data_IF_498813593001
#
_entry.id   IF_498813593001
#
_cell.length_a   1.000
_cell.length_b   1.000
_cell.length_c   1.000
_cell.angle_alpha   90.00
_cell.angle_beta   90.00
_cell.angle_gamma   90.00
#
_symmetry.space_group_name_H-M   'P 1'
#
loop_
_entity.id
_entity.type
_entity.pdbx_description
1 polymer ?
#
# COMPACT_ATOMS: atom_id res chain seq x y z
N UNK A 1 -5.33 18.51 3.55
CA UNK A 1 -4.51 17.90 3.67
C UNK A 1 -3.73 18.10 4.53
N UNK A 2 -3.17 17.49 6.04
CA UNK A 2 -2.77 17.38 7.03
C UNK A 2 -0.96 18.12 6.63
N UNK A 3 -0.89 19.45 7.17
CA UNK A 3 0.76 19.64 6.31
C UNK A 3 2.08 19.03 7.50
N UNK A 4 2.77 18.38 6.83
CA UNK A 4 3.51 17.24 7.14
C UNK A 4 4.53 18.20 7.78
N UNK A 5 4.78 18.07 9.22
CA UNK A 5 5.97 18.91 9.72
C UNK A 5 7.05 17.49 10.44
N UNK A 6 7.72 17.76 9.30
CA UNK A 6 8.89 17.08 9.06
C UNK A 6 10.51 18.00 9.44
N UNK A 7 10.93 17.59 10.85
CA UNK A 7 11.95 17.73 11.54
C UNK A 7 13.39 16.93 11.40
N UNK A 8 14.08 17.86 10.79
CA UNK A 8 15.11 16.91 10.14
C UNK A 8 16.90 17.06 11.49
N UNK A 9 17.91 16.07 12.10
CA UNK A 9 18.65 16.45 12.78
C UNK A 9 19.58 16.68 11.05
N UNK A 10 20.54 17.44 11.49
CA UNK A 10 21.78 18.29 10.93
C UNK A 10 22.56 17.98 11.63
N UNK A 11 24.15 17.54 10.89
CA UNK A 11 25.58 17.59 11.53
C UNK A 11 26.14 18.64 11.39
N UNK A 12 27.14 18.62 11.85
CA UNK A 12 28.33 20.47 12.06
C UNK A 12 28.70 20.80 10.80
N UNK A 13 28.60 20.15 9.49
CA UNK A 13 28.82 20.46 8.48
C UNK A 13 27.66 21.33 8.15
N UNK A 14 26.13 21.16 8.08
CA UNK A 14 24.40 21.40 7.59
C UNK A 14 24.23 20.21 7.12
N UNK A 15 24.65 19.13 6.96
CA UNK A 15 24.15 18.23 5.93
C UNK A 15 22.77 17.21 6.79
N UNK A 16 21.54 17.25 6.16
CA UNK A 16 20.69 16.00 7.17
C UNK A 16 21.06 14.55 7.14
N UNK A 17 20.97 14.23 8.14
CA UNK A 17 21.23 12.99 8.84
C UNK A 17 20.35 11.88 8.74
N UNK A 18 19.62 12.83 9.77
CA UNK A 18 18.31 12.04 10.02
C UNK A 18 16.40 12.71 10.18
N UNK A 19 15.81 12.03 10.08
CA UNK A 19 14.25 12.87 10.22
C UNK A 19 13.51 12.34 11.12
N UNK A 20 13.11 12.91 12.08
CA UNK A 20 11.92 12.50 12.89
C UNK A 20 10.39 12.88 12.28
N UNK A 21 9.99 11.54 12.65
CA UNK A 21 8.59 11.70 12.09
C UNK A 21 7.65 10.95 13.50
N UNK A 22 6.58 10.96 13.65
CA UNK A 22 5.51 10.25 13.81
C UNK A 22 5.15 8.84 13.80
N UNK A 23 5.16 8.16 14.63
CA UNK A 23 5.50 6.51 14.97
C UNK A 23 4.21 6.14 13.39
N UNK A 24 2.80 7.25 13.83
CA UNK A 24 1.95 6.80 12.48
C UNK A 24 2.05 6.99 10.97
N UNK A 25 2.92 8.33 10.85
CA UNK A 25 3.89 8.33 10.21
C UNK A 25 4.93 7.55 9.34
N UNK A 26 5.88 6.92 10.08
CA UNK A 26 6.95 5.70 9.67
C UNK A 26 5.82 4.63 9.29
N UNK A 27 5.06 4.06 10.26
CA UNK A 27 4.18 2.98 10.06
C UNK A 27 3.27 2.97 8.57
N UNK A 28 2.83 4.23 8.01
CA UNK A 28 2.27 4.71 6.91
C UNK A 28 3.37 4.86 5.21
N UNK A 29 4.55 5.31 5.73
CA UNK A 29 5.52 4.89 5.30
C UNK A 29 6.14 3.10 4.62
N UNK A 30 6.44 2.85 5.56
CA UNK A 30 6.34 1.30 5.67
C UNK A 30 5.27 0.20 4.88
N UNK A 31 4.00 0.87 5.38
CA UNK A 31 2.60 -0.02 4.15
C UNK A 31 2.96 0.21 2.76
N UNK A 32 3.03 1.70 2.71
CA UNK A 32 3.47 1.90 1.25
C UNK A 32 4.04 1.54 0.64
N UNK A 33 5.69 0.75 0.72
CA UNK A 33 6.85 0.37 0.36
C UNK A 33 6.63 -1.29 0.15
N UNK A 34 5.60 -1.91 1.42
CA UNK A 34 5.14 -2.91 1.31
C UNK A 34 4.49 -3.41 -0.22
N UNK A 35 3.53 -2.25 -0.66
CA UNK A 35 2.42 -1.98 -1.39
C UNK A 35 3.20 -2.24 -3.12
N UNK A 36 4.15 -1.01 -3.03
CA UNK A 36 4.75 -0.87 -3.68
C UNK A 36 5.63 -2.56 -4.06
N UNK A 37 6.51 -3.43 -2.98
CA UNK A 37 6.93 -4.54 -3.56
C UNK A 37 5.91 -5.47 -4.59
N UNK A 38 4.55 -5.42 -3.53
CA UNK A 38 4.01 -6.48 -4.04
C UNK A 38 3.20 -6.16 -5.72
N UNK A 39 3.26 -4.90 -5.94
CA UNK A 39 3.08 -4.76 -6.92
C UNK A 39 4.02 -5.02 -8.25
N UNK A 40 5.25 -4.52 -7.65
CA UNK A 40 6.53 -5.60 -8.40
C UNK A 40 6.70 -6.40 -8.90
N UNK A 41 6.41 -7.28 -7.91
CA UNK A 41 6.53 -8.84 -7.51
C UNK A 41 5.31 -9.26 -8.48
N UNK A 42 4.33 -8.38 -8.89
CA UNK A 42 3.32 -9.30 -9.73
C UNK A 42 2.84 -9.02 -11.21
N UNK A 43 4.16 -7.56 -11.75
CA UNK A 43 4.36 -7.00 -12.35
C UNK A 43 4.08 -7.89 -13.92
N UNK A 44 4.52 -8.93 -13.81
CA UNK A 44 4.49 -9.79 -14.71
C UNK A 44 3.61 -11.04 -14.66
N UNK A 45 2.72 -10.60 -13.83
CA UNK A 45 0.86 -11.60 -13.58
C UNK A 45 0.34 -11.63 -14.34
N UNK A 46 0.04 -12.55 -15.06
CA UNK A 46 -1.09 -12.32 -16.25
C UNK A 46 -2.64 -11.79 -15.26
N UNK A 47 -3.13 -10.95 -15.73
CA UNK A 47 -4.26 -10.35 -15.28
C UNK A 47 -5.19 -11.45 -15.19
N UNK A 48 -6.62 -11.65 -14.19
CA UNK A 48 -7.15 -12.41 -14.58
C UNK A 48 -8.75 -11.75 -14.71
N UNK A 49 -10.07 -12.19 -14.99
CA UNK A 49 -11.08 -11.53 -15.17
C UNK A 49 -11.68 -11.65 -14.24
N UNK A 50 -12.65 -10.33 -14.08
CA UNK A 50 -13.47 -10.03 -12.96
C UNK A 50 -14.54 -11.38 -12.47
N UNK A 51 -14.51 -11.73 -13.30
CA UNK A 51 -15.56 -13.26 -13.00
C UNK A 51 -14.73 -14.11 -12.83
N UNK A 52 -13.40 -14.79 -13.24
CA UNK A 52 -12.55 -15.58 -12.76
C UNK A 52 -12.24 -15.26 -11.33
N UNK A 53 -12.08 -14.16 -11.02
CA UNK A 53 -12.10 -13.57 -9.70
C UNK A 53 -12.69 -13.71 -9.05
N UNK A 54 -13.93 -13.66 -9.06
CA UNK A 54 -14.92 -13.37 -8.65
C UNK A 54 -15.36 -15.33 -8.36
N UNK A 55 -15.17 -15.98 -9.08
CA UNK A 55 -15.52 -17.56 -8.96
C UNK A 55 -14.09 -18.28 -7.96
N UNK A 56 -13.24 -18.08 -8.42
CA UNK A 56 -12.02 -18.05 -7.19
C UNK A 56 -12.85 -17.63 -5.54
N UNK A 57 -12.89 -16.46 -5.30
CA UNK A 57 -13.45 -16.25 -3.62
C UNK A 57 -14.85 -16.55 -3.04
N UNK A 58 -15.64 -17.01 -4.25
CA UNK A 58 -17.20 -17.91 -4.18
C UNK A 58 -16.17 -19.44 -3.54
N UNK A 59 -15.43 -20.07 -4.32
CA UNK A 59 -14.62 -21.41 -3.53
C UNK A 59 -14.14 -21.14 -2.86
N UNK A 60 -13.57 -19.59 -1.96
CA UNK A 60 -12.87 -19.96 -1.07
C UNK A 60 -13.64 -19.56 0.00
N UNK A 61 -15.04 -19.52 0.17
CA UNK A 61 -15.72 -19.01 1.03
C UNK A 61 -15.47 -17.76 1.29
N UNK A 62 -15.08 -16.69 0.26
CA UNK A 62 -14.88 -15.11 0.99
C UNK A 62 -15.92 -14.27 0.32
N UNK A 63 -16.64 -14.89 -0.45
CA UNK A 63 -17.85 -14.04 -1.50
C UNK A 63 -19.19 -14.46 -1.63
N UNK A 64 -19.99 -14.26 -0.69
CA UNK A 64 -21.07 -15.40 -0.14
C UNK A 64 -22.32 -14.67 -0.95
N UNK A 65 -22.51 -13.56 -1.64
CA UNK A 65 -23.67 -12.92 -2.19
C UNK A 65 -23.05 -12.36 -3.73
N UNK A 66 -23.98 -12.28 -4.58
CA UNK A 66 -23.84 -11.66 -5.94
C UNK A 66 -23.76 -10.45 -6.01
N UNK A 67 -22.05 -9.76 -5.73
CA UNK A 67 -22.54 -8.08 -6.04
C UNK A 67 -22.83 -7.85 -7.56
N UNK A 68 -24.40 -7.38 -7.14
CA UNK A 68 -24.97 -6.92 -8.34
C UNK A 68 -24.03 -5.42 -8.89
N UNK A 69 -23.61 -6.17 -10.65
CA UNK A 69 -22.81 -4.67 -11.07
C UNK A 69 -23.60 -3.74 -11.02
N UNK A 70 -23.20 -2.43 -9.93
CA UNK A 70 -23.06 -1.54 -10.29
C UNK A 70 -23.31 -0.73 -11.51
N UNK A 71 -24.59 -1.04 -12.57
CA UNK A 71 -24.33 0.31 -13.89
C UNK A 71 -24.18 1.42 -13.75
#
# INVERSE_FOLDING_TARGET
MSTIQEQYVVDTEGKKTAVILSIRRYEQLLEDLHDLAVMAERREEEPISLEEMKRRLKKDGLLEHQCQTVR
#
